data_IF_203438629664
#
_entry.id   IF_203438629664
#
_cell.length_a   1.000
_cell.length_b   1.000
_cell.length_c   1.000
_cell.angle_alpha   90.00
_cell.angle_beta   90.00
_cell.angle_gamma   90.00
#
_symmetry.space_group_name_H-M   'P 1'
#
loop_
_entity.id
_entity.type
_entity.pdbx_description
1 polymer ?
#
# COMPACT_ATOMS: atom_id res chain seq x y z
N UNK A 1 10.77 -33.80 -8.43
CA UNK A 1 8.96 -33.75 -7.89
C UNK A 1 8.37 -34.00 -6.87
N UNK A 2 8.35 -32.81 -6.34
CA UNK A 2 7.76 -33.10 -4.86
C UNK A 2 7.08 -31.88 -4.75
N UNK A 3 5.87 -32.72 -4.76
CA UNK A 3 4.51 -32.07 -3.54
C UNK A 3 3.89 -30.98 -3.60
N UNK A 4 3.82 -30.73 -4.51
CA UNK A 4 2.08 -29.38 -4.50
C UNK A 4 0.99 -30.01 -3.49
N UNK A 5 1.02 -29.71 -2.32
CA UNK A 5 0.30 -29.96 -1.42
C UNK A 5 0.41 -29.16 0.07
N UNK A 6 -0.97 -28.60 0.50
CA UNK A 6 -0.91 -27.56 1.69
C UNK A 6 -0.02 -26.37 2.15
N UNK A 7 -0.27 -25.50 1.42
CA UNK A 7 -0.50 -23.90 1.75
C UNK A 7 -1.60 -23.34 0.90
N UNK A 8 -2.23 -23.76 1.05
CA UNK A 8 -3.64 -23.12 -0.29
C UNK A 8 -4.18 -22.11 1.10
N UNK A 9 -4.12 -21.34 1.57
CA UNK A 9 -5.10 -20.18 2.78
C UNK A 9 -3.97 -19.45 3.71
N UNK A 10 -2.61 -19.77 3.56
CA UNK A 10 -1.59 -19.03 4.30
C UNK A 10 -0.66 -18.12 3.18
N UNK A 11 -1.18 -16.74 3.67
CA UNK A 11 -0.32 -15.63 3.30
C UNK A 11 0.71 -16.17 2.97
N UNK A 12 1.38 -16.01 1.70
CA UNK A 12 2.68 -16.35 1.71
C UNK A 12 3.81 -15.43 2.20
N UNK A 13 4.84 -15.58 2.91
CA UNK A 13 5.58 -14.62 3.52
C UNK A 13 6.71 -14.33 1.64
N UNK A 14 5.95 -13.21 1.67
CA UNK A 14 6.52 -12.41 0.02
C UNK A 14 7.76 -12.00 0.56
N UNK A 15 8.47 -11.69 1.56
CA UNK A 15 9.25 -11.02 2.48
C UNK A 15 10.49 -11.83 2.10
N UNK A 16 10.24 -13.03 1.84
CA UNK A 16 11.50 -14.04 1.38
C UNK A 16 11.28 -14.97 0.07
N UNK A 17 10.37 -14.17 -0.60
CA UNK A 17 10.04 -14.89 -1.54
C UNK A 17 10.82 -14.56 -3.34
N UNK A 18 11.69 -15.55 -3.49
CA UNK A 18 12.09 -15.26 -4.85
C UNK A 18 11.52 -15.13 -6.15
N UNK A 19 11.77 -14.61 -6.74
CA UNK A 19 11.75 -14.16 -8.23
C UNK A 19 11.47 -15.72 -9.29
N UNK A 20 11.95 -16.50 -9.28
CA UNK A 20 12.05 -17.62 -9.68
C UNK A 20 10.84 -18.09 -8.52
N UNK A 21 10.73 -18.69 -7.85
CA UNK A 21 9.37 -19.33 -7.09
C UNK A 21 8.06 -18.37 -7.60
N UNK A 22 7.71 -17.53 -7.70
CA UNK A 22 7.57 -16.73 -7.76
C UNK A 22 6.73 -16.63 -9.14
N UNK A 23 7.93 -17.17 -10.26
CA UNK A 23 7.57 -17.31 -11.75
C UNK A 23 6.75 -18.69 -11.80
N UNK A 24 7.48 -19.51 -10.98
CA UNK A 24 6.80 -20.92 -11.04
C UNK A 24 5.08 -21.03 -10.39
N UNK A 25 4.99 -19.91 -9.72
CA UNK A 25 3.40 -20.42 -9.27
C UNK A 25 2.53 -19.37 -9.93
N UNK A 26 2.86 -18.64 -11.17
CA UNK A 26 2.31 -18.20 -11.65
C UNK A 26 3.03 -17.84 -13.37
N UNK A 27 2.47 -19.15 -14.19
CA UNK A 27 3.34 -19.19 -15.37
C UNK A 27 2.22 -19.30 -16.40
N UNK A 28 0.88 -19.43 -16.01
CA UNK A 28 -0.08 -18.73 -17.14
C UNK A 28 -1.12 -17.97 -16.61
N UNK A 29 -2.14 -17.14 -17.57
CA UNK A 29 -3.39 -16.40 -17.33
C UNK A 29 -4.31 -17.41 -16.18
N UNK A 30 -4.35 -18.57 -16.22
CA UNK A 30 -5.28 -19.86 -15.75
C UNK A 30 -4.98 -19.40 -14.24
N UNK A 31 -3.41 -19.25 -13.76
CA UNK A 31 -3.04 -19.23 -12.45
C UNK A 31 -3.12 -17.94 -12.03
N UNK A 32 -3.04 -16.97 -12.63
CA UNK A 32 -3.63 -16.02 -12.07
C UNK A 32 -5.19 -15.58 -11.90
N UNK A 33 -6.03 -16.05 -12.56
CA UNK A 33 -7.43 -16.41 -12.46
C UNK A 33 -7.64 -16.92 -10.84
N UNK A 34 -7.16 -18.11 -11.33
CA UNK A 34 -7.49 -18.96 -10.10
C UNK A 34 -7.10 -18.58 -8.94
N UNK A 35 -5.87 -18.11 -8.84
CA UNK A 35 -5.18 -17.21 -7.46
C UNK A 35 -6.42 -16.13 -7.28
N UNK A 36 -6.82 -14.79 -8.14
CA UNK A 36 -7.77 -13.77 -7.56
C UNK A 36 -8.57 -14.36 -7.81
N UNK A 37 -9.72 -15.63 -7.86
CA UNK A 37 -10.90 -15.84 -7.77
C UNK A 37 -11.10 -16.08 -6.14
N UNK A 38 -9.88 -17.07 -5.94
CA UNK A 38 -9.81 -17.56 -4.27
C UNK A 38 -9.79 -16.24 -3.48
N UNK A 39 -8.78 -15.59 -3.91
CA UNK A 39 -8.64 -14.25 -3.15
C UNK A 39 -9.70 -13.51 -2.97
N UNK A 40 -10.58 -13.13 -4.03
CA UNK A 40 -11.64 -12.19 -3.69
C UNK A 40 -13.34 -12.74 -3.26
N UNK A 41 -12.88 -13.82 -3.63
CA UNK A 41 -14.09 -15.14 -3.29
C UNK A 41 -13.94 -16.65 -2.99
N UNK A 42 -13.55 -16.25 -1.48
CA UNK A 42 -12.95 -17.62 -0.79
C UNK A 42 -13.96 -18.93 -0.87
N UNK A 43 -15.35 -18.62 -0.87
CA UNK A 43 -16.18 -19.29 -0.57
C UNK A 43 -16.92 -20.04 -1.96
N UNK A 44 -16.53 -19.24 -3.01
CA UNK A 44 -17.45 -19.28 -4.28
C UNK A 44 -17.90 -17.82 -4.77
N UNK A 45 -18.30 -17.92 -5.53
CA UNK A 45 -18.63 -16.50 -6.32
C UNK A 45 -19.71 -15.58 -5.58
N UNK A 46 -19.11 -14.55 -5.15
CA UNK A 46 -20.61 -13.60 -4.65
C UNK A 46 -20.87 -12.20 -5.23
N UNK A 47 -21.91 -12.20 -5.32
CA UNK A 47 -22.65 -11.31 -6.57
C UNK A 47 -22.91 -9.84 -5.78
N UNK A 48 -21.72 -9.21 -5.95
CA UNK A 48 -21.42 -7.62 -5.59
C UNK A 48 -22.26 -6.73 -5.01
N UNK A 49 -23.62 -7.16 -6.39
CA UNK A 49 -24.70 -6.19 -6.26
C UNK A 49 -25.67 -6.44 -5.22
N UNK A 50 -25.83 -7.99 -5.20
CA UNK A 50 -26.94 -8.76 -4.07
C UNK A 50 -26.48 -9.40 -2.88
N UNK A 51 -25.34 -10.14 -2.89
CA UNK A 51 -24.82 -11.23 -2.31
C UNK A 51 -25.07 -12.77 -2.46
N UNK A 52 -25.94 -12.88 -3.44
CA UNK A 52 -26.19 -14.00 -3.59
C UNK A 52 -24.87 -15.02 -4.38
N UNK A 53 -24.88 -16.35 -3.90
CA UNK A 53 -24.21 -16.99 -4.46
C UNK A 53 -24.43 -17.72 -5.72
N UNK A 54 -25.89 -17.11 -6.26
CA UNK A 54 -25.81 -18.38 -7.34
C UNK A 54 -25.69 -17.58 -8.36
N UNK A 55 -24.83 -18.18 -9.53
CA UNK A 55 -24.50 -17.45 -10.82
C UNK A 55 -24.98 -18.71 -12.17
N UNK A 56 -24.60 -18.13 -13.04
CA UNK A 56 -24.47 -18.80 -14.62
C UNK A 56 -23.22 -18.82 -14.82
N UNK A 57 -22.22 -19.51 -15.15
CA UNK A 57 -20.73 -18.58 -16.00
C UNK A 57 -20.95 -18.73 -17.43
N UNK A 58 -20.86 -17.14 -17.87
CA UNK A 58 -21.23 -16.69 -19.11
C UNK A 58 -19.64 -17.31 -20.17
N UNK A 59 -18.77 -17.24 -19.89
CA UNK A 59 -17.36 -17.46 -19.82
C UNK A 59 -16.64 -17.45 -18.78
N UNK A 60 -15.71 -18.97 -19.29
CA UNK A 60 -14.55 -19.89 -18.36
C UNK A 60 -13.50 -18.86 -18.46
N UNK A 61 -13.13 -18.16 -19.99
CA UNK A 61 -11.75 -18.00 -20.17
C UNK A 61 -11.66 -16.00 -19.95
N UNK A 62 -13.01 -15.95 -20.01
CA UNK A 62 -12.73 -14.09 -19.93
C UNK A 62 -13.47 -14.17 -18.50
N UNK A 63 -14.10 -15.46 -17.10
CA UNK A 63 -13.99 -15.22 -16.11
C UNK A 63 -15.43 -14.35 -15.75
N UNK A 64 -16.02 -14.41 -16.37
CA UNK A 64 -17.14 -13.38 -16.81
C UNK A 64 -18.60 -14.33 -15.64
N UNK A 65 -19.28 -14.11 -14.93
CA UNK A 65 -20.46 -14.68 -14.07
C UNK A 65 -21.61 -13.70 -14.27
N UNK A 66 -23.05 -14.68 -14.50
CA UNK A 66 -24.13 -13.89 -14.55
C UNK A 66 -24.94 -14.46 -13.13
N UNK A 67 -25.33 -13.44 -11.97
CA UNK A 67 -25.85 -13.68 -10.74
C UNK A 67 -27.72 -13.97 -11.36
N UNK A 68 -27.65 -14.89 -10.52
CA UNK A 68 -29.09 -15.68 -10.93
C UNK A 68 -30.44 -14.98 -10.42
N UNK A 69 -30.13 -14.34 -9.43
CA UNK A 69 -31.15 -13.45 -8.85
C UNK A 69 -31.12 -12.01 -9.06
N UNK A 70 -29.76 -11.18 -9.58
CA UNK A 70 -30.35 -9.68 -9.77
C UNK A 70 -30.09 -9.69 -11.58
N UNK A 71 -29.39 -10.88 -11.79
CA UNK A 71 -29.23 -10.83 -13.67
C UNK A 71 -28.02 -10.02 -14.13
N UNK A 72 -27.64 -9.40 -13.05
CA UNK A 72 -26.12 -8.56 -13.06
C UNK A 72 -25.00 -9.39 -13.40
N UNK A 73 -23.87 -8.77 -14.51
CA UNK A 73 -23.22 -9.24 -15.01
C UNK A 73 -21.76 -9.35 -14.48
N UNK A 74 -21.01 -9.61 -14.29
CA UNK A 74 -19.68 -9.07 -13.26
C UNK A 74 -18.27 -10.27 -13.68
N UNK A 75 -17.05 -9.26 -14.18
CA UNK A 75 -16.14 -10.49 -14.39
C UNK A 75 -15.60 -10.51 -13.30
N UNK A 76 -14.40 -11.52 -13.10
CA UNK A 76 -13.46 -11.50 -11.85
C UNK A 76 -12.52 -10.26 -11.37
N UNK A 77 -12.13 -9.32 -12.61
CA UNK A 77 -11.54 -8.35 -12.40
C UNK A 77 -12.06 -6.86 -11.88
N UNK A 78 -13.63 -7.06 -12.30
CA UNK A 78 -14.89 -5.77 -11.74
C UNK A 78 -14.57 -5.47 -10.52
N UNK A 79 -14.24 -4.37 -10.22
CA UNK A 79 -13.89 -3.76 -8.93
C UNK A 79 -12.55 -3.81 -8.13
N UNK A 80 -11.64 -4.36 -9.15
CA UNK A 80 -10.50 -4.53 -8.63
C UNK A 80 -9.81 -3.23 -9.71
N UNK A 81 -7.99 -3.14 -9.56
CA UNK A 81 -6.87 -2.81 -10.17
C UNK A 81 -7.20 -3.09 -11.25
N UNK A 82 -7.58 -4.33 -11.67
CA UNK A 82 -7.29 -4.84 -13.10
C UNK A 82 -8.95 -4.75 -13.97
N UNK A 83 -9.53 -4.07 -13.28
CA UNK A 83 -10.97 -3.50 -13.96
C UNK A 83 -10.66 -2.74 -15.26
N UNK A 84 -11.40 -3.48 -16.49
CA UNK A 84 -10.98 -2.90 -17.82
C UNK A 84 -9.67 -3.20 -18.24
N UNK A 85 -8.96 -3.69 -17.67
CA UNK A 85 -7.59 -4.06 -18.24
C UNK A 85 -7.61 -4.92 -19.59
N UNK A 86 -6.64 -4.62 -20.27
CA UNK A 86 -6.44 -5.47 -21.64
C UNK A 86 -5.10 -6.07 -21.31
N UNK A 87 -4.72 -6.14 -20.68
CA UNK A 87 -3.28 -6.52 -20.46
C UNK A 87 -2.90 -7.67 -19.79
N UNK A 88 -2.52 -8.72 -20.17
CA UNK A 88 -2.97 -10.27 -19.53
C UNK A 88 -2.38 -10.19 -18.12
N UNK A 89 -3.06 -10.60 -17.48
CA UNK A 89 -2.94 -10.98 -15.79
C UNK A 89 -1.23 -11.26 -15.13
N UNK A 90 -1.01 -12.34 -15.93
CA UNK A 90 0.40 -12.78 -15.56
C UNK A 90 1.25 -11.50 -15.84
N UNK A 91 1.38 -10.10 -16.49
CA UNK A 91 2.57 -9.56 -16.61
C UNK A 91 1.76 -8.52 -15.39
N UNK A 92 0.57 -8.41 -15.14
CA UNK A 92 0.19 -7.80 -13.90
C UNK A 92 0.84 -8.02 -12.31
N UNK A 93 0.71 -9.37 -12.76
CA UNK A 93 1.02 -10.07 -11.12
C UNK A 93 3.01 -10.20 -11.33
N UNK A 94 3.66 -9.91 -12.16
CA UNK A 94 5.12 -9.45 -12.33
C UNK A 94 5.58 -8.30 -12.04
N UNK A 95 4.42 -7.29 -12.46
CA UNK A 95 4.94 -6.11 -12.00
C UNK A 95 4.19 -5.80 -10.30
N UNK A 96 3.32 -6.31 -9.84
CA UNK A 96 2.83 -6.45 -8.78
C UNK A 96 4.24 -6.98 -7.91
N UNK A 97 4.90 -7.71 -8.06
CA UNK A 97 5.47 -8.58 -7.66
C UNK A 97 7.36 -8.25 -7.31
N UNK A 98 7.18 -7.39 -8.61
CA UNK A 98 8.52 -6.24 -8.70
C UNK A 98 8.66 -5.24 -7.71
N UNK A 99 7.03 -4.42 -7.50
CA UNK A 99 7.26 -2.84 -7.22
C UNK A 99 7.08 -3.44 -5.48
N UNK A 100 6.52 -4.59 -5.39
CA UNK A 100 6.20 -4.99 -3.79
C UNK A 100 7.65 -5.64 -3.02
N UNK A 101 8.29 -5.94 -3.56
CA UNK A 101 9.82 -6.41 -3.34
C UNK A 101 11.29 -5.40 -4.00
N UNK A 102 10.81 -4.74 -3.98
CA UNK A 102 11.92 -4.00 -4.44
C UNK A 102 12.00 -2.39 -3.50
N UNK A 103 13.22 -2.33 -3.15
CA UNK A 103 13.70 -1.78 -2.08
C UNK A 103 13.87 -0.14 -2.71
N UNK A 104 14.02 -0.21 -3.92
CA UNK A 104 14.41 1.26 -4.57
C UNK A 104 13.26 1.85 -5.32
N UNK A 105 12.27 1.21 -5.22
CA UNK A 105 11.20 0.95 -6.39
C UNK A 105 11.49 1.00 -7.61
N UNK A 106 10.98 1.02 -8.72
CA UNK A 106 10.82 0.41 -10.38
C UNK A 106 10.94 1.67 -11.40
N UNK A 107 11.70 1.03 -12.36
CA UNK A 107 11.67 2.10 -13.78
C UNK A 107 10.82 1.89 -14.19
N UNK A 108 9.68 2.34 -14.46
CA UNK A 108 8.99 2.37 -15.55
C UNK A 108 9.58 1.76 -17.22
N UNK A 109 10.38 2.57 -17.25
CA UNK A 109 10.81 1.86 -18.78
C UNK A 109 11.52 0.97 -18.85
N UNK A 110 12.13 0.32 -17.46
CA UNK A 110 12.65 -1.02 -17.10
C UNK A 110 11.69 -1.98 -17.32
N UNK A 111 10.41 -1.82 -16.45
CA UNK A 111 9.40 -2.79 -16.51
C UNK A 111 8.62 -3.14 -18.03
N UNK A 112 8.60 -1.60 -18.80
CA UNK A 112 8.06 -1.50 -19.84
C UNK A 112 8.85 -2.61 -21.01
N UNK A 113 10.41 -3.00 -20.73
CA UNK A 113 10.91 -3.98 -21.34
C UNK A 113 10.73 -5.63 -20.92
N UNK A 114 10.85 -5.49 -19.34
CA UNK A 114 11.18 -7.06 -18.93
C UNK A 114 9.34 -7.09 -19.03
N UNK A 115 8.68 -6.48 -19.43
CA UNK A 115 7.11 -7.09 -19.54
C UNK A 115 6.89 -7.15 -21.03
N UNK A 116 7.73 -6.88 -21.83
CA UNK A 116 7.43 -6.78 -23.26
C UNK A 116 5.88 -5.97 -23.84
N UNK A 117 6.02 -4.74 -23.02
CA UNK A 117 4.83 -3.68 -23.40
C UNK A 117 5.23 -2.48 -23.76
N UNK A 118 5.27 -2.13 -24.71
CA UNK A 118 5.64 -1.13 -26.01
C UNK A 118 5.06 0.17 -25.68
N UNK A 119 3.86 -0.14 -24.96
CA UNK A 119 3.45 1.67 -24.35
C UNK A 119 3.48 1.78 -23.48
N UNK A 120 4.53 3.19 -22.74
CA UNK A 120 4.49 3.36 -21.68
C UNK A 120 4.09 3.73 -21.01
N UNK A 121 2.64 4.29 -21.07
CA UNK A 121 1.59 4.97 -20.20
C UNK A 121 1.04 3.96 -19.60
N UNK A 122 0.59 2.64 -20.57
CA UNK A 122 0.22 1.12 -20.09
C UNK A 122 1.01 1.21 -18.59
N UNK A 123 2.12 0.58 -18.93
CA UNK A 123 2.66 0.20 -17.76
C UNK A 123 2.88 1.20 -16.31
N UNK A 124 2.89 2.54 -17.14
CA UNK A 124 2.51 4.16 -15.83
C UNK A 124 1.53 3.73 -15.67
N UNK A 125 0.27 3.73 -15.75
CA UNK A 125 -0.61 3.55 -15.39
C UNK A 125 -0.94 2.40 -14.60
N UNK A 126 -0.25 0.94 -14.58
CA UNK A 126 -0.80 0.00 -13.68
C UNK A 126 -0.08 0.04 -12.73
N UNK A 127 1.31 0.82 -12.95
CA UNK A 127 2.08 1.12 -11.35
C UNK A 127 1.29 2.02 -10.94
N UNK A 128 0.63 3.00 -11.16
CA UNK A 128 -0.21 3.97 -10.32
C UNK A 128 -1.13 3.04 -9.71
N UNK A 129 -1.85 2.73 -10.42
CA UNK A 129 -3.28 1.29 -9.66
C UNK A 129 -2.54 0.48 -8.72
N UNK A 130 -1.36 0.07 -8.97
CA UNK A 130 -0.85 -0.86 -7.62
C UNK A 130 -0.45 0.04 -6.75
N UNK A 131 0.12 1.15 -6.81
CA UNK A 131 0.50 2.17 -5.59
C UNK A 131 -0.38 2.87 -4.73
N UNK A 132 -1.83 3.11 -5.59
CA UNK A 132 -2.89 3.63 -4.90
C UNK A 132 -3.43 2.67 -4.49
N UNK A 133 -3.66 1.19 -4.52
CA UNK A 133 -3.92 -0.26 -4.08
C UNK A 133 -2.83 -0.43 -2.47
N UNK A 134 -1.71 -0.22 -3.03
CA UNK A 134 -0.82 -0.18 -1.49
C UNK A 134 -0.90 0.97 -0.99
N UNK A 135 -1.01 2.10 -0.95
CA UNK A 135 -1.62 3.39 -0.60
C UNK A 135 -2.99 3.44 0.65
N UNK A 136 -3.85 2.87 -0.27
CA UNK A 136 -5.37 2.40 0.38
C UNK A 136 -5.06 1.34 1.07
N UNK A 137 -4.52 0.54 1.40
CA UNK A 137 -4.39 -0.78 2.20
C UNK A 137 -3.32 0.26 3.08
N UNK A 138 -2.09 0.67 3.04
CA UNK A 138 -2.06 1.16 4.65
C UNK A 138 -2.19 2.33 5.04
N UNK A 139 -3.11 3.11 4.57
CA UNK A 139 -3.97 3.84 5.23
C UNK A 139 -5.18 3.01 6.25
N UNK A 140 -5.09 1.61 5.75
CA UNK A 140 -6.08 1.19 6.83
C UNK A 140 -5.40 0.31 8.23
N UNK A 141 -4.38 0.98 8.54
CA UNK A 141 -3.31 0.80 9.29
C UNK A 141 -3.06 1.80 10.02
N UNK A 142 -3.67 1.89 11.76
CA UNK A 142 -3.50 2.42 12.72
C UNK A 142 -2.04 2.35 13.22
N UNK A 143 -0.73 3.58 13.41
CA UNK A 143 0.18 3.14 14.04
C UNK A 143 -0.75 2.92 15.79
N UNK A 144 0.24 2.22 15.83
CA UNK A 144 0.35 1.71 17.34
C UNK A 144 1.58 1.56 18.23
N UNK A 145 1.30 2.22 19.25
CA UNK A 145 2.48 2.59 20.27
C UNK A 145 3.87 3.67 20.02
N UNK A 146 4.43 3.85 20.13
CA UNK A 146 5.46 5.07 20.24
C UNK A 146 5.79 5.38 18.81
N UNK A 147 4.89 6.48 18.45
CA UNK A 147 5.05 7.01 17.20
C UNK A 147 6.49 7.92 16.77
N UNK A 148 7.09 7.50 15.76
CA UNK A 148 8.80 8.77 15.44
C UNK A 148 8.09 9.53 14.25
N UNK A 149 7.68 10.87 14.51
CA UNK A 149 7.74 11.80 13.64
C UNK A 149 8.89 12.90 13.21
N UNK A 150 9.05 12.70 11.83
CA UNK A 150 9.85 13.28 10.99
C UNK A 150 9.67 13.82 9.83
N UNK A 151 10.84 15.15 9.27
CA UNK A 151 10.22 15.98 8.11
C UNK A 151 11.14 15.76 7.35
N UNK A 152 10.65 15.71 6.09
CA UNK A 152 11.79 15.58 4.70
C UNK A 152 10.61 16.29 3.49
N UNK A 153 11.97 16.34 2.73
CA UNK A 153 11.52 17.75 1.67
C UNK A 153 12.08 17.02 0.09
N UNK A 154 10.53 16.72 -0.58
CA UNK A 154 10.99 16.05 -1.77
C UNK A 154 10.35 16.79 -3.11
N UNK A 155 11.22 16.73 -3.86
CA UNK A 155 11.77 17.70 -5.17
C UNK A 155 12.32 17.55 -6.17
N UNK A 156 12.29 17.79 -7.53
CA UNK A 156 13.89 18.48 -8.02
C UNK A 156 14.63 18.46 -7.62
N UNK A 157 16.11 18.08 -7.99
CA UNK A 157 16.91 18.32 -7.81
C UNK A 157 16.81 20.15 -8.41
N UNK A 158 17.49 20.77 -7.03
CA UNK A 158 17.84 22.36 -7.48
C UNK A 158 18.96 22.59 -6.90
N UNK A 159 19.68 24.20 -7.78
CA UNK A 159 20.35 25.01 -7.01
C UNK A 159 19.70 25.74 -6.05
N UNK A 160 20.08 25.68 -4.60
CA UNK A 160 19.16 26.84 -3.76
C UNK A 160 19.60 25.97 -2.19
N UNK A 161 18.39 26.75 -1.54
CA UNK A 161 18.19 26.89 0.03
C UNK A 161 18.58 25.04 0.40
N UNK A 162 19.12 24.42 0.99
CA UNK A 162 18.58 23.28 1.50
C UNK A 162 17.59 23.29 2.83
N UNK A 163 16.41 22.23 2.91
CA UNK A 163 15.70 22.39 3.92
C UNK A 163 14.75 22.86 4.32
N UNK A 164 14.06 23.49 5.58
CA UNK A 164 12.96 24.23 5.20
C UNK A 164 13.21 25.37 4.66
N UNK A 165 12.06 26.33 3.90
CA UNK A 165 12.12 26.82 3.45
C UNK A 165 12.66 26.38 1.59
N UNK A 166 13.31 25.74 1.38
CA UNK A 166 13.58 25.29 -0.12
C UNK A 166 12.29 25.20 -1.46
N UNK A 167 12.96 26.63 -1.89
CA UNK A 167 11.81 26.78 -2.86
C UNK A 167 11.61 25.50 -3.81
N UNK A 168 10.34 25.29 -4.31
CA UNK A 168 10.39 24.13 -5.11
C UNK A 168 10.23 22.59 -4.59
N UNK A 169 10.69 22.60 -3.60
CA UNK A 169 10.07 20.97 -2.65
C UNK A 169 8.96 21.39 -1.93
N UNK A 170 8.21 20.23 -1.93
CA UNK A 170 7.13 19.47 -1.08
C UNK A 170 8.13 19.01 -0.18
N UNK A 171 6.91 19.22 1.37
CA UNK A 171 7.44 19.24 2.45
C UNK A 171 6.66 18.03 3.24
N UNK A 172 7.21 17.06 3.66
CA UNK A 172 6.13 15.64 3.61
C UNK A 172 6.53 15.31 5.09
N UNK A 173 6.13 15.05 5.96
CA UNK A 173 5.51 14.81 7.37
C UNK A 173 5.62 13.02 7.16
N UNK A 174 6.77 12.50 7.67
CA UNK A 174 6.55 11.04 8.26
C UNK A 174 6.50 10.69 9.56
N UNK A 175 5.82 9.69 9.89
CA UNK A 175 5.61 9.00 10.94
C UNK A 175 5.95 7.65 10.92
N UNK A 176 6.38 7.30 11.94
CA UNK A 176 6.60 5.75 11.82
C UNK A 176 6.20 5.40 13.20
N UNK A 177 5.67 4.00 13.72
CA UNK A 177 5.42 3.48 15.13
C UNK A 177 6.37 2.52 15.42
N UNK A 178 7.16 2.47 16.86
CA UNK A 178 7.95 1.72 16.98
C UNK A 178 7.29 0.70 18.10
N UNK A 179 8.23 -0.75 17.45
CA UNK A 179 7.41 -1.97 18.33
C UNK A 179 8.89 -2.42 19.41
N UNK A 180 8.62 -2.95 20.10
CA UNK A 180 9.91 -3.98 21.06
C UNK A 180 9.30 -5.43 20.80
N UNK A 181 10.69 -5.67 20.48
CA UNK A 181 11.17 -7.54 20.02
C UNK A 181 11.12 -7.85 20.89
N UNK A 182 10.86 -8.89 21.25
CA UNK A 182 11.33 -10.33 22.50
C UNK A 182 12.27 -9.89 23.13
N UNK A 183 13.47 -9.49 22.33
CA UNK A 183 14.83 -9.15 23.01
C UNK A 183 14.34 -7.40 23.14
N UNK A 184 13.93 -7.25 23.43
CA UNK A 184 13.79 -5.78 24.03
C UNK A 184 14.16 -4.28 23.19
N UNK A 185 14.57 -4.87 21.90
CA UNK A 185 15.25 -4.17 20.56
C UNK A 185 14.12 -2.91 19.99
N UNK A 186 14.13 -1.96 19.73
CA UNK A 186 13.20 -1.03 18.83
C UNK A 186 13.26 -1.33 17.53
N UNK A 187 12.03 -1.62 16.81
CA UNK A 187 11.76 -2.21 15.50
C UNK A 187 10.97 -1.11 14.94
N UNK A 188 11.28 -0.60 13.69
CA UNK A 188 10.35 0.00 12.96
C UNK A 188 8.81 -0.84 12.84
N UNK A 189 7.74 0.09 12.73
CA UNK A 189 6.70 -0.68 12.28
C UNK A 189 6.04 -0.04 10.82
N UNK A 190 4.63 0.03 10.98
CA UNK A 190 4.36 1.08 10.01
C UNK A 190 4.62 2.25 10.01
N UNK A 191 4.72 3.13 8.67
CA UNK A 191 4.67 4.24 8.67
C UNK A 191 3.87 5.13 7.58
N UNK A 192 3.42 6.19 7.67
CA UNK A 192 2.35 7.22 7.02
C UNK A 192 3.62 8.71 6.99
N UNK A 193 2.97 8.78 5.21
CA UNK A 193 3.69 9.86 5.17
C UNK A 193 2.57 11.06 4.74
N UNK A 194 2.63 12.21 4.89
CA UNK A 194 1.74 13.36 4.66
C UNK A 194 2.40 14.74 4.29
N UNK A 195 2.14 14.86 2.79
CA UNK A 195 2.08 16.37 2.45
C UNK A 195 1.61 17.12 2.89
N UNK A 196 2.67 18.60 3.44
CA UNK A 196 2.18 19.19 4.28
C UNK A 196 2.61 20.75 3.47
N UNK A 197 1.97 21.74 3.69
CA UNK A 197 2.38 23.01 3.60
C UNK A 197 3.19 23.54 4.53
N UNK A 198 3.04 23.07 5.77
CA UNK A 198 4.26 23.73 6.81
C UNK A 198 4.42 22.40 7.91
N UNK A 199 5.29 22.09 9.00
CA UNK A 199 5.06 21.90 9.49
C UNK A 199 5.03 22.57 10.98
N UNK A 200 4.19 23.08 11.29
CA UNK A 200 3.61 23.99 12.89
C UNK A 200 2.96 22.83 13.88
N UNK A 201 2.84 23.23 15.12
CA UNK A 201 2.61 22.47 16.12
C UNK A 201 0.94 22.05 15.90
N UNK A 202 0.18 22.87 15.03
CA UNK A 202 -1.21 22.53 15.06
C UNK A 202 -1.47 21.84 13.87
N UNK A 203 -0.19 21.63 12.33
CA UNK A 203 0.09 20.37 11.41
C UNK A 203 0.06 19.44 12.18
N UNK A 204 1.21 19.25 12.77
CA UNK A 204 1.46 17.98 13.79
C UNK A 204 -0.02 17.64 14.59
N UNK A 205 -0.74 18.38 15.49
CA UNK A 205 -1.26 17.68 16.05
C UNK A 205 -2.46 17.29 15.26
N UNK A 206 -2.70 18.00 14.48
CA UNK A 206 -4.37 17.43 12.84
C UNK A 206 -3.49 15.76 13.06
N UNK A 207 -2.49 15.86 12.46
CA UNK A 207 -2.04 14.30 11.83
C UNK A 207 -1.81 13.67 13.10
N UNK A 208 -1.56 13.67 14.48
CA UNK A 208 -1.54 13.34 15.12
C UNK A 208 -3.04 11.91 15.65
N UNK A 209 -4.27 13.35 15.56
CA UNK A 209 -5.36 13.06 16.25
C UNK A 209 -6.09 12.21 14.62
N UNK A 210 -5.63 12.26 13.97
CA UNK A 210 -5.64 11.58 12.53
C UNK A 210 -5.25 10.18 12.43
N UNK A 211 -4.14 9.66 13.20
CA UNK A 211 -2.94 8.51 13.29
C UNK A 211 -3.68 8.05 14.55
N UNK A 212 -4.83 8.81 15.34
CA UNK A 212 -5.26 7.88 16.57
C UNK A 212 -4.26 7.63 18.08
N UNK A 213 -2.86 8.37 17.54
CA UNK A 213 -1.51 8.31 18.40
C UNK A 213 -1.96 9.33 19.51
N UNK A 214 -1.93 9.12 20.53
CA UNK A 214 -1.82 10.01 21.63
C UNK A 214 -0.61 11.09 22.04
N UNK A 215 -0.58 12.00 22.07
CA UNK A 215 0.99 12.78 22.18
C UNK A 215 1.74 12.23 23.04
N UNK A 216 1.44 11.56 24.38
CA UNK A 216 2.07 10.60 25.12
C UNK A 216 3.13 10.11 24.36
N UNK A 217 2.50 9.21 23.11
CA UNK A 217 3.19 8.10 22.61
C UNK A 217 3.90 8.33 21.38
N UNK A 218 3.71 10.00 21.47
CA UNK A 218 4.57 10.47 20.07
C UNK A 218 5.66 10.77 20.35
N UNK A 219 7.36 10.63 19.55
CA UNK A 219 8.54 10.88 19.47
C UNK A 219 9.00 11.84 18.78
N UNK A 220 8.46 12.95 18.45
CA UNK A 220 9.17 13.84 17.70
C UNK A 220 10.34 13.69 17.40
N UNK A 221 11.35 13.59 16.80
CA UNK A 221 12.31 13.63 17.04
C UNK A 221 12.82 15.29 16.39
N UNK A 222 13.67 16.35 16.71
CA UNK A 222 13.75 17.62 16.42
C UNK A 222 15.42 17.52 16.61
N UNK A 223 16.30 18.29 16.12
CA UNK A 223 17.59 18.92 16.22
C UNK A 223 17.44 19.91 16.93
N UNK A 224 16.18 20.50 17.77
CA UNK A 224 16.43 21.38 18.77
C UNK A 224 14.48 22.01 19.19
N UNK A 225 13.44 20.62 19.31
CA UNK A 225 12.01 21.12 19.89
C UNK A 225 12.02 20.95 20.80
N UNK A 226 12.36 19.79 22.09
CA UNK A 226 11.98 19.53 23.38
C UNK A 226 11.88 20.73 24.21
N UNK A 227 12.24 22.06 24.03
CA UNK A 227 11.98 22.97 25.10
C UNK A 227 10.38 23.64 24.80
N UNK A 228 10.36 23.42 23.20
CA UNK A 228 9.07 24.58 22.96
C UNK A 228 7.47 23.35 22.81
N UNK A 229 7.55 22.53 23.05
CA UNK A 229 6.77 21.52 22.99
C UNK A 229 6.50 21.00 24.41
N UNK A 230 7.77 21.07 25.56
CA UNK A 230 7.42 20.84 26.61
C UNK A 230 6.59 22.17 27.59
N UNK A 231 6.72 23.50 27.16
CA UNK A 231 6.51 24.60 27.43
C UNK A 231 4.67 24.57 26.83
N UNK A 232 4.15 24.16 25.56
CA UNK A 232 3.12 23.97 25.51
C UNK A 232 1.99 22.82 26.38
N UNK A 233 2.68 21.82 26.63
CA UNK A 233 1.86 21.21 27.51
C UNK A 233 1.93 21.45 28.80
N UNK A 234 2.90 22.35 29.49
CA UNK A 234 2.75 22.99 30.56
C UNK A 234 1.10 24.13 30.50
N UNK A 235 1.05 24.77 29.58
CA UNK A 235 0.08 25.66 29.69
C UNK A 235 -1.52 25.01 29.46
N UNK A 236 -1.87 23.65 29.19
CA UNK A 236 -2.85 23.01 28.80
C UNK A 236 -2.98 22.13 30.12
N UNK A 237 -2.01 21.88 31.42
CA UNK A 237 -2.56 21.96 32.34
C UNK A 237 -3.02 22.67 33.39
N UNK A 238 -2.97 23.59 33.30
CA UNK A 238 -3.21 24.53 34.45
C UNK A 238 -4.80 25.92 34.05
N UNK A 239 -5.76 25.36 33.27
CA UNK A 239 -6.79 26.23 33.31
C UNK A 239 -8.11 24.93 33.15
N UNK A 240 -8.19 24.62 35.23
CA UNK A 240 -9.50 24.51 35.71
C UNK A 240 -9.76 25.73 36.50
N UNK A 241 -10.99 26.09 36.50
CA UNK A 241 -11.34 27.02 37.43
C UNK A 241 -11.52 26.91 39.16
#
# INVERSE_FOLDING_TARGET
MNTMSSNIGVKPNYGEMSWLIFQEDFQSEDDCYAWLLKTRWPEGFICPKCGSKDYWSISAQQQLYKCKSCRNRVSLTSGTIFHKTRTPLLKWFMLIFRMATSKTGVSINEMARELEINDYKTVWTMAHKIRKAMADRDNQYKLAGLAEMDESFFGPSFSGKRGRGAEKKELVIVAVSIWRDKAGKERPGFAHAFVVEKADAETIENILKRLDVSAEESRCHPFRWLEELSNCYKKVGNSSP
#
